data_IF_128343065963
#
_entry.id   IF_128343065963
#
_cell.length_a   1.000
_cell.length_b   1.000
_cell.length_c   1.000
_cell.angle_alpha   90.00
_cell.angle_beta   90.00
_cell.angle_gamma   90.00
#
_symmetry.space_group_name_H-M   'P 1'
#
loop_
_entity.id
_entity.type
_entity.pdbx_description
1 polymer ?
#
# COMPACT_ATOMS: atom_id res chain seq x y z
N UNK A 1 -27.32 -79.15 -58.02
CA UNK A 1 -26.37 -79.30 -56.53
C UNK A 1 -25.78 -77.71 -56.43
N UNK A 2 -25.88 -76.85 -55.70
CA UNK A 2 -25.30 -75.89 -55.42
C UNK A 2 -25.67 -76.13 -53.64
N UNK A 3 -23.50 -75.67 -53.36
CA UNK A 3 -23.10 -75.97 -52.49
C UNK A 3 -23.10 -74.27 -51.45
N UNK A 4 -23.71 -74.23 -50.52
CA UNK A 4 -23.78 -73.40 -49.84
C UNK A 4 -22.51 -73.33 -48.73
N UNK A 5 -22.04 -72.18 -48.75
CA UNK A 5 -20.67 -71.56 -48.00
C UNK A 5 -21.55 -71.20 -46.88
N UNK A 6 -21.02 -70.96 -45.24
CA UNK A 6 -21.37 -70.15 -44.42
C UNK A 6 -20.02 -69.91 -44.25
N UNK A 7 -19.84 -68.42 -43.70
CA UNK A 7 -19.35 -67.84 -42.81
C UNK A 7 -19.24 -67.61 -41.59
N UNK A 8 -18.61 -67.69 -40.55
CA UNK A 8 -18.88 -67.66 -38.99
C UNK A 8 -18.51 -65.85 -39.30
N UNK A 9 -19.44 -65.15 -38.39
CA UNK A 9 -19.36 -63.63 -37.86
C UNK A 9 -18.59 -64.21 -36.74
N UNK A 10 -17.37 -63.06 -37.24
CA UNK A 10 -16.36 -62.72 -35.80
C UNK A 10 -16.93 -61.55 -35.12
N UNK A 11 -17.53 -61.84 -33.43
CA UNK A 11 -17.96 -60.76 -33.02
C UNK A 11 -16.63 -60.56 -32.28
N UNK A 12 -16.53 -59.13 -32.62
CA UNK A 12 -15.55 -58.14 -32.04
C UNK A 12 -16.20 -57.21 -30.53
N UNK A 13 -15.47 -57.45 -29.25
CA UNK A 13 -15.73 -56.83 -28.20
C UNK A 13 -14.98 -55.71 -28.36
N UNK A 14 -15.24 -54.39 -28.44
CA UNK A 14 -14.69 -53.23 -28.04
C UNK A 14 -14.57 -52.90 -26.69
N UNK A 15 -13.90 -53.30 -25.65
CA UNK A 15 -13.52 -52.79 -24.47
C UNK A 15 -13.39 -51.07 -24.75
N UNK A 16 -14.14 -50.49 -24.27
CA UNK A 16 -14.18 -49.26 -23.75
C UNK A 16 -13.42 -48.72 -22.82
N UNK A 17 -12.11 -48.53 -22.30
CA UNK A 17 -11.49 -48.07 -21.47
C UNK A 17 -11.98 -46.16 -21.59
N UNK A 18 -13.08 -46.53 -19.83
CA UNK A 18 -13.04 -45.16 -19.76
C UNK A 18 -12.40 -44.31 -18.96
N UNK A 19 -10.95 -43.80 -19.34
CA UNK A 19 -10.37 -42.87 -19.13
C UNK A 19 -10.59 -42.00 -18.14
N UNK A 20 -10.64 -41.90 -16.79
CA UNK A 20 -11.32 -40.76 -16.62
C UNK A 20 -10.15 -39.49 -16.31
N UNK A 21 -10.05 -38.90 -16.89
CA UNK A 21 -9.08 -38.06 -16.99
C UNK A 21 -9.33 -37.23 -15.88
N UNK A 22 -8.69 -36.81 -14.61
CA UNK A 22 -8.69 -35.59 -13.55
C UNK A 22 -8.21 -34.66 -14.42
N UNK A 23 -9.34 -33.74 -14.83
CA UNK A 23 -9.01 -32.29 -15.26
C UNK A 23 -7.67 -31.71 -14.32
N UNK A 24 -6.78 -31.04 -14.67
CA UNK A 24 -5.55 -30.37 -14.21
C UNK A 24 -6.52 -29.33 -13.32
N UNK A 25 -6.45 -29.31 -11.68
CA UNK A 25 -6.93 -28.39 -10.85
C UNK A 25 -6.25 -27.15 -11.75
N UNK A 26 -6.45 -25.91 -11.81
CA UNK A 26 -5.82 -24.49 -12.76
C UNK A 26 -5.63 -24.13 -10.99
N UNK A 27 -4.28 -24.16 -10.47
CA UNK A 27 -4.39 -23.54 -9.31
C UNK A 27 -4.30 -22.38 -9.36
N UNK A 28 -5.29 -21.30 -9.13
CA UNK A 28 -4.73 -20.07 -8.91
C UNK A 28 -3.84 -19.84 -8.31
N UNK A 29 -2.38 -19.36 -8.83
CA UNK A 29 -1.60 -18.66 -7.91
C UNK A 29 -2.41 -17.54 -7.06
N UNK A 30 -1.78 -17.53 -5.85
CA UNK A 30 -2.64 -16.58 -4.84
C UNK A 30 -1.46 -15.21 -5.66
N UNK A 31 -1.99 -13.51 -5.41
CA UNK A 31 -0.84 -12.99 -6.05
C UNK A 31 -0.02 -12.60 -4.89
N UNK A 32 1.24 -12.74 -5.63
CA UNK A 32 2.32 -12.46 -5.17
C UNK A 32 2.10 -11.62 -3.69
N UNK A 33 2.78 -11.59 -2.36
CA UNK A 33 2.73 -10.75 -1.78
C UNK A 33 3.38 -9.48 -1.84
N UNK A 34 2.88 -8.08 -1.35
CA UNK A 34 4.20 -7.17 -1.09
C UNK A 34 4.56 -6.39 0.10
N UNK A 35 5.95 -5.70 -0.55
CA UNK A 35 6.19 -5.24 0.81
C UNK A 35 6.66 -3.54 0.26
N UNK A 36 5.86 -2.82 0.33
CA UNK A 36 5.91 -1.47 0.26
C UNK A 36 6.89 -0.15 0.51
N UNK A 37 7.94 0.20 0.28
CA UNK A 37 8.67 1.17 0.90
C UNK A 37 8.44 2.32 0.53
N UNK A 38 7.60 3.90 1.16
CA UNK A 38 7.37 4.82 0.72
C UNK A 38 8.80 5.91 1.49
N UNK A 39 9.47 6.15 0.04
CA UNK A 39 11.04 6.65 0.19
C UNK A 39 10.82 8.26 -0.05
N UNK A 40 11.28 9.00 0.65
CA UNK A 40 11.14 10.73 0.76
C UNK A 40 12.25 11.11 0.11
N UNK A 41 11.95 12.33 -0.87
CA UNK A 41 12.62 13.31 -1.17
C UNK A 41 13.72 14.32 -0.93
N UNK A 42 13.54 14.20 0.21
CA UNK A 42 14.46 14.66 1.57
C UNK A 42 15.21 13.93 2.32
N UNK A 43 15.31 12.36 2.20
CA UNK A 43 16.20 11.78 3.25
C UNK A 43 17.10 11.39 2.20
N UNK A 44 18.01 11.26 2.86
CA UNK A 44 19.35 10.81 2.48
C UNK A 44 19.65 9.45 2.18
N UNK A 45 18.89 8.57 3.20
CA UNK A 45 18.90 7.37 3.56
C UNK A 45 18.66 6.45 2.14
N UNK A 46 19.30 5.46 1.84
CA UNK A 46 19.06 4.58 0.30
C UNK A 46 18.44 3.14 1.14
N UNK A 47 17.46 2.80 0.19
CA UNK A 47 16.77 1.93 0.94
C UNK A 47 17.72 0.65 0.19
N UNK A 48 17.48 -0.52 1.35
CA UNK A 48 17.84 -1.54 0.92
C UNK A 48 17.17 -2.49 0.01
N UNK A 49 17.18 -2.81 -0.98
CA UNK A 49 16.30 -3.23 -2.37
C UNK A 49 15.66 -5.12 -2.09
N UNK A 50 16.93 -5.50 -1.36
CA UNK A 50 16.34 -7.13 -1.07
C UNK A 50 15.35 -7.08 0.37
N UNK A 51 14.94 -5.64 1.10
CA UNK A 51 14.17 -5.82 2.14
C UNK A 51 12.87 -5.27 1.20
N UNK A 52 12.30 -4.92 0.35
CA UNK A 52 11.49 -4.65 -0.03
C UNK A 52 10.75 -5.14 -2.13
N UNK A 53 9.83 -5.00 -1.99
CA UNK A 53 9.23 -5.42 -3.34
C UNK A 53 8.54 -4.27 -4.34
N UNK A 54 8.50 -3.21 -3.79
CA UNK A 54 8.10 -1.82 -4.23
C UNK A 54 8.45 -0.70 -3.39
N UNK A 55 9.12 0.51 -3.97
CA UNK A 55 9.28 1.80 -3.84
C UNK A 55 8.18 2.92 -4.01
N UNK A 56 7.46 3.29 -3.41
CA UNK A 56 6.42 4.58 -3.65
C UNK A 56 7.88 5.86 -3.30
N UNK A 57 8.11 6.86 -4.42
CA UNK A 57 8.84 7.63 -4.06
C UNK A 57 8.32 8.89 -3.72
N UNK A 58 8.09 9.27 -2.64
CA UNK A 58 7.45 10.85 -2.48
C UNK A 58 8.43 11.65 -2.28
N UNK A 59 7.74 12.98 -3.12
CA UNK A 59 6.78 12.84 -3.93
C UNK A 59 6.67 13.70 -4.60
N UNK A 60 6.03 13.39 -6.13
CA UNK A 60 5.69 14.64 -7.03
C UNK A 60 4.16 15.14 -6.39
N UNK A 61 4.03 16.25 -6.98
CA UNK A 61 2.99 17.12 -6.83
C UNK A 61 2.23 17.95 -8.10
N UNK A 62 0.96 18.23 -8.04
CA UNK A 62 0.39 18.71 -9.28
C UNK A 62 1.08 20.14 -9.56
N UNK A 63 1.33 20.87 -10.70
CA UNK A 63 2.33 21.37 -10.92
C UNK A 63 1.33 23.01 -10.76
N UNK A 64 2.34 24.13 -11.30
CA UNK A 64 1.14 25.36 -10.82
C UNK A 64 0.05 26.10 -11.37
N UNK A 65 0.24 25.09 -12.82
CA UNK A 65 -0.74 25.36 -13.99
C UNK A 65 -1.56 24.27 -14.06
N UNK A 66 -1.89 23.45 -12.60
CA UNK A 66 -3.12 22.48 -12.80
C UNK A 66 -3.03 21.21 -13.96
N UNK A 67 -1.87 21.27 -15.00
CA UNK A 67 -1.64 20.13 -16.08
C UNK A 67 -1.01 19.47 -16.24
N UNK A 68 0.24 19.04 -15.32
CA UNK A 68 1.09 17.89 -14.70
C UNK A 68 2.02 18.01 -13.87
N UNK A 69 2.92 17.31 -13.80
CA UNK A 69 3.34 16.97 -12.24
C UNK A 69 4.95 17.49 -12.45
N UNK A 70 4.64 18.07 -11.59
CA UNK A 70 6.33 18.73 -10.16
C UNK A 70 7.37 17.83 -9.92
N UNK A 71 8.11 17.35 -10.37
CA UNK A 71 9.01 16.03 -9.10
C UNK A 71 9.95 16.85 -8.56
N UNK A 72 9.92 16.29 -7.00
CA UNK A 72 10.52 17.00 -6.39
C UNK A 72 11.87 16.43 -6.26
N UNK A 73 13.22 16.75 -6.33
CA UNK A 73 14.25 15.88 -6.79
C UNK A 73 14.49 14.76 -7.32
N UNK A 74 14.66 15.24 -8.95
CA UNK A 74 14.58 14.11 -9.67
C UNK A 74 16.06 13.50 -9.53
N UNK A 75 16.99 13.78 -9.13
CA UNK A 75 18.15 13.17 -9.10
C UNK A 75 18.39 11.73 -7.86
N UNK A 76 17.18 12.09 -6.92
CA UNK A 76 17.08 11.00 -6.05
C UNK A 76 16.53 9.91 -6.47
N UNK A 77 15.16 10.40 -7.30
CA UNK A 77 14.45 9.52 -8.27
C UNK A 77 15.18 8.75 -8.91
N UNK A 78 16.24 9.27 -9.60
CA UNK A 78 16.87 8.42 -10.55
C UNK A 78 17.63 7.43 -9.71
N UNK A 79 18.16 7.76 -8.63
CA UNK A 79 18.73 6.57 -7.46
C UNK A 79 18.42 5.77 -7.21
N UNK A 80 17.25 6.05 -6.89
CA UNK A 80 16.14 4.68 -6.37
C UNK A 80 15.91 3.81 -7.44
N UNK A 81 15.27 4.75 -8.33
CA UNK A 81 15.13 3.86 -9.59
C UNK A 81 16.72 2.82 -10.32
N UNK A 82 18.08 3.27 -10.00
CA UNK A 82 18.82 2.70 -10.46
C UNK A 82 19.12 1.35 -9.29
N UNK A 83 18.23 1.19 -8.40
CA UNK A 83 18.40 -0.18 -7.70
C UNK A 83 17.83 -1.52 -8.31
N UNK A 84 17.53 -1.12 -9.40
CA UNK A 84 16.30 -1.95 -10.66
C UNK A 84 17.36 -2.85 -11.14
N UNK A 85 18.83 -2.31 -11.07
CA UNK A 85 20.18 -3.26 -11.25
C UNK A 85 20.62 -4.14 -10.51
N UNK A 86 20.11 -3.86 -9.17
CA UNK A 86 20.73 -5.22 -8.21
C UNK A 86 19.65 -5.86 -7.37
N UNK A 87 17.58 -5.50 -8.03
CA UNK A 87 17.13 -6.39 -8.02
C UNK A 87 16.04 -6.05 -8.85
N UNK A 88 16.01 -6.67 -10.46
CA UNK A 88 15.86 -6.31 -11.42
C UNK A 88 13.78 -6.42 -11.17
N UNK A 89 13.52 -7.23 -10.28
CA UNK A 89 11.83 -7.09 -10.51
C UNK A 89 11.61 -5.99 -9.62
N UNK A 90 12.37 -5.49 -8.39
CA UNK A 90 12.02 -4.17 -8.23
C UNK A 90 10.83 -3.48 -8.64
N UNK A 91 9.86 -2.67 -8.32
CA UNK A 91 8.58 -2.09 -8.25
C UNK A 91 9.23 -0.63 -8.42
N UNK A 92 9.49 0.67 -8.56
CA UNK A 92 9.53 1.75 -8.41
C UNK A 92 8.09 2.85 -8.96
N UNK A 93 7.26 3.67 -8.30
CA UNK A 93 6.52 3.97 -8.43
C UNK A 93 6.96 5.69 -7.89
N UNK A 94 6.11 6.88 -8.32
CA UNK A 94 6.09 7.84 -8.16
C UNK A 94 4.59 8.50 -7.65
N UNK A 95 4.57 8.31 -5.76
CA UNK A 95 3.98 8.64 -5.31
C UNK A 95 3.69 10.46 -5.43
N UNK A 96 2.38 10.85 -5.84
CA UNK A 96 1.81 12.60 -6.07
C UNK A 96 1.04 12.83 -4.91
N UNK A 97 1.53 13.65 -4.32
CA UNK A 97 0.30 14.04 -3.15
C UNK A 97 1.29 14.07 -1.91
N UNK A 98 0.68 13.69 -0.98
CA UNK A 98 0.80 14.13 0.67
C UNK A 98 0.10 15.19 1.08
N UNK A 99 0.73 15.16 2.55
CA UNK A 99 -0.43 16.10 3.30
C UNK A 99 0.01 17.53 3.08
N UNK A 100 -0.92 18.15 3.13
CA UNK A 100 -0.63 19.53 2.01
C UNK A 100 -0.62 19.78 0.99
N UNK A 101 -0.19 18.62 0.19
CA UNK A 101 -0.21 18.72 -1.25
C UNK A 101 -1.35 19.09 -1.91
N UNK A 102 -1.52 20.61 -2.47
CA UNK A 102 -3.10 20.82 -3.10
C UNK A 102 -2.82 20.94 -4.47
N UNK A 103 -4.03 21.51 -4.53
CA UNK A 103 -4.46 21.75 -6.30
C UNK A 103 -4.29 20.42 -7.25
N UNK A 104 -4.86 19.53 -6.23
CA UNK A 104 -5.68 18.57 -6.94
C UNK A 104 -7.29 18.60 -7.44
N UNK A 105 -7.71 19.07 -6.50
CA UNK A 105 -9.47 19.57 -6.65
C UNK A 105 -9.23 20.74 -8.10
N UNK A 106 -8.54 21.71 -8.46
CA UNK A 106 -8.53 22.43 -9.35
C UNK A 106 -8.00 21.51 -10.50
N UNK A 107 -7.11 20.70 -10.52
CA UNK A 107 -6.65 19.94 -11.62
C UNK A 107 -7.80 18.91 -12.00
N UNK A 108 -8.54 18.13 -11.10
CA UNK A 108 -9.29 17.43 -11.33
C UNK A 108 -10.46 17.50 -11.89
N UNK A 109 -10.89 19.00 -11.12
CA UNK A 109 -12.31 19.68 -12.24
C UNK A 109 -12.54 19.75 -13.61
N UNK A 110 -11.32 20.02 -13.89
CA UNK A 110 -11.31 20.41 -15.53
C UNK A 110 -10.38 19.27 -16.40
N UNK A 111 -11.58 19.05 -17.34
CA UNK A 111 -11.22 17.91 -18.04
C UNK A 111 -9.83 17.36 -18.99
N UNK A 112 -9.60 19.02 -19.66
CA UNK A 112 -8.56 19.14 -20.51
C UNK A 112 -6.96 18.93 -19.24
N UNK A 113 -7.10 19.91 -18.00
CA UNK A 113 -6.10 19.64 -17.23
C UNK A 113 -5.92 18.38 -16.72
N UNK A 114 -6.51 17.58 -16.26
CA UNK A 114 -6.85 16.18 -15.81
C UNK A 114 -6.32 15.27 -17.11
N UNK A 115 -6.74 15.36 -17.88
CA UNK A 115 -5.99 14.59 -19.44
C UNK A 115 -4.85 15.33 -19.77
N UNK A 116 -4.56 16.54 -19.15
CA UNK A 116 -3.00 16.78 -19.73
C UNK A 116 -2.14 16.45 -18.09
N UNK A 117 -2.66 16.12 -17.11
CA UNK A 117 -1.76 15.61 -15.96
C UNK A 117 -1.33 13.86 -16.21
N UNK A 118 -2.51 13.32 -16.84
CA UNK A 118 -2.93 11.97 -16.98
C UNK A 118 -1.44 11.90 -17.98
N UNK A 119 -1.59 12.33 -19.37
CA UNK A 119 -0.28 12.43 -20.31
C UNK A 119 0.93 12.73 -19.42
N UNK A 120 1.10 13.34 -18.76
CA UNK A 120 2.32 14.16 -17.86
C UNK A 120 2.77 12.66 -16.80
N UNK A 121 2.05 11.54 -16.41
CA UNK A 121 2.61 10.91 -15.90
C UNK A 121 3.03 9.76 -16.77
N UNK A 122 1.85 9.74 -17.94
CA UNK A 122 2.45 8.71 -18.75
C UNK A 122 4.40 9.14 -18.96
N UNK A 123 4.19 10.42 -19.21
CA UNK A 123 5.89 10.73 -20.18
C UNK A 123 7.11 10.67 -18.69
N UNK A 124 6.55 10.43 -17.51
CA UNK A 124 6.84 10.24 -16.58
C UNK A 124 7.65 9.38 -16.19
N UNK A 125 6.53 8.24 -16.45
CA UNK A 125 6.64 6.77 -16.43
C UNK A 125 7.85 6.58 -17.31
N UNK A 126 7.51 7.07 -18.41
CA UNK A 126 8.56 6.48 -19.73
C UNK A 126 9.75 6.96 -19.08
N UNK A 127 10.10 8.30 -18.97
CA UNK A 127 11.89 8.87 -19.15
C UNK A 127 12.53 8.74 -18.12
N UNK A 128 11.49 8.17 -16.93
CA UNK A 128 12.56 7.69 -15.76
C UNK A 128 12.10 6.57 -15.49
N UNK A 129 11.79 5.65 -16.25
CA UNK A 129 11.63 4.41 -15.87
C UNK A 129 11.13 3.50 -14.98
N UNK A 130 9.78 3.89 -14.38
CA UNK A 130 8.70 3.96 -13.62
C UNK A 130 8.22 2.61 -13.83
N UNK A 131 7.71 1.84 -12.85
CA UNK A 131 6.42 0.75 -12.86
C UNK A 131 5.33 1.44 -12.83
N UNK A 132 5.17 2.59 -12.75
CA UNK A 132 4.06 3.19 -11.80
C UNK A 132 3.50 4.52 -11.54
N UNK A 133 2.38 4.80 -11.04
CA UNK A 133 1.97 6.07 -10.49
C UNK A 133 1.02 5.45 -8.91
N UNK A 134 1.82 6.40 -8.02
CA UNK A 134 0.66 6.42 -6.40
C UNK A 134 0.29 7.32 -6.41
N UNK A 135 -0.91 7.82 -6.10
CA UNK A 135 -1.98 8.91 -5.88
C UNK A 135 -2.02 9.45 -4.56
N UNK A 136 -1.70 9.88 -4.11
CA UNK A 136 -1.75 10.23 -2.55
C UNK A 136 -2.71 11.75 -2.36
N UNK A 137 -3.98 12.12 -2.61
CA UNK A 137 -4.33 13.24 -2.61
C UNK A 137 -4.84 12.98 -1.02
N UNK A 138 -4.60 13.90 -0.40
CA UNK A 138 -5.15 14.10 1.35
C UNK A 138 -6.15 15.82 1.33
N UNK A 139 -7.16 15.60 1.08
CA UNK A 139 -8.36 14.35 0.45
C UNK A 139 -9.49 14.96 -0.21
N UNK A 140 -9.75 14.04 -1.26
CA UNK A 140 -10.52 14.46 -1.61
C UNK A 140 -12.03 15.15 -0.72
N UNK A 141 -12.79 16.61 -1.99
CA UNK A 141 -13.30 17.09 -0.40
C UNK A 141 -13.51 17.39 0.85
N UNK A 142 -12.11 17.25 0.75
CA UNK A 142 -11.57 17.73 2.48
C UNK A 142 -10.68 18.93 2.34
N UNK A 143 -10.44 19.99 3.06
CA UNK A 143 -9.94 20.61 3.33
C UNK A 143 -9.09 20.90 4.78
N UNK A 144 -8.53 20.00 5.57
CA UNK A 144 -8.30 19.77 6.33
C UNK A 144 -6.92 19.69 6.51
N UNK A 145 -6.33 19.47 5.38
CA UNK A 145 -4.46 19.57 4.88
C UNK A 145 -4.35 21.13 4.40
N UNK A 146 -4.95 21.78 4.75
CA UNK A 146 -4.84 23.45 4.41
C UNK A 146 -4.97 23.52 2.71
N UNK A 147 -5.24 22.42 2.24
CA UNK A 147 -5.81 22.47 0.69
C UNK A 147 -7.20 22.86 0.14
N UNK A 148 -7.35 23.60 -1.06
CA UNK A 148 -8.42 23.51 -1.54
C UNK A 148 -9.50 21.96 -1.72
N UNK A 149 -10.48 22.60 -1.90
CA UNK A 149 -11.57 21.11 -1.84
C UNK A 149 -12.69 21.70 -2.57
N UNK A 150 -13.51 20.80 -2.99
CA UNK A 150 -14.68 20.60 -3.88
C UNK A 150 -15.40 20.01 -3.50
N UNK A 151 -17.26 19.79 -3.12
CA UNK A 151 -18.12 19.05 -2.75
C UNK A 151 -17.66 17.31 -4.25
N UNK A 152 -17.58 18.43 -5.08
CA UNK A 152 -17.50 17.35 -6.61
C UNK A 152 -15.83 16.68 -6.49
N UNK A 153 -15.10 16.74 -5.50
CA UNK A 153 -13.67 16.07 -5.79
C UNK A 153 -14.00 14.68 -5.90
N UNK A 154 -14.89 13.69 -4.71
CA UNK A 154 -14.75 12.18 -5.16
C UNK A 154 -14.89 11.87 -6.52
N UNK A 155 -16.16 12.42 -7.46
CA UNK A 155 -16.40 12.42 -8.48
C UNK A 155 -15.32 12.46 -10.04
N UNK A 156 -14.47 13.41 -9.21
CA UNK A 156 -13.73 14.13 -9.69
C UNK A 156 -12.30 13.09 -9.88
N UNK A 157 -12.19 13.06 -8.79
CA UNK A 157 -10.79 11.52 -8.42
C UNK A 157 -11.40 10.32 -9.06
N UNK A 158 -12.40 9.66 -9.33
CA UNK A 158 -13.02 8.63 -9.67
C UNK A 158 -12.63 9.06 -11.62
N UNK A 159 -12.87 10.15 -11.89
CA UNK A 159 -12.14 10.51 -13.62
C UNK A 159 -10.86 10.42 -13.76
N UNK A 160 -10.18 11.26 -12.68
CA UNK A 160 -8.75 11.42 -12.61
C UNK A 160 -8.10 9.65 -12.98
N UNK A 161 -8.66 9.06 -11.77
CA UNK A 161 -7.92 7.61 -12.24
C UNK A 161 -8.50 6.93 -13.26
N UNK A 162 -9.02 7.15 -13.94
CA UNK A 162 -9.49 6.46 -14.96
C UNK A 162 -8.46 7.17 -16.18
N UNK A 163 -8.51 8.66 -16.22
CA UNK A 163 -7.73 9.20 -17.06
C UNK A 163 -6.63 8.87 -17.32
N UNK A 164 -5.83 8.77 -15.79
CA UNK A 164 -4.41 8.30 -15.74
C UNK A 164 -4.01 6.59 -16.26
N UNK A 165 -5.09 5.57 -15.58
CA UNK A 165 -4.97 4.14 -16.09
C UNK A 165 -5.21 4.60 -17.72
N UNK A 166 -5.70 5.32 -18.44
CA UNK A 166 -6.04 5.55 -20.20
C UNK A 166 -4.56 5.65 -20.19
N UNK A 167 -4.14 6.45 -19.75
CA UNK A 167 -2.76 7.37 -20.10
C UNK A 167 -1.37 6.21 -20.20
N UNK A 168 -1.20 5.67 -18.68
CA UNK A 168 -0.17 4.78 -18.70
C UNK A 168 -0.27 3.34 -19.22
N UNK A 169 -1.31 2.98 -19.13
CA UNK A 169 -1.95 1.66 -19.64
C UNK A 169 -1.87 0.63 -18.82
N UNK A 170 -2.24 -1.11 -19.11
CA UNK A 170 -2.15 -1.76 -17.78
C UNK A 170 -0.95 -2.46 -17.55
N UNK A 171 -0.19 -2.26 -18.22
CA UNK A 171 1.26 -3.21 -18.05
C UNK A 171 2.01 -2.20 -16.83
N UNK A 172 1.49 -0.99 -16.40
CA UNK A 172 2.01 -0.39 -15.23
C UNK A 172 1.16 -0.09 -14.13
N UNK A 173 1.65 -0.26 -13.22
CA UNK A 173 0.77 0.34 -11.56
C UNK A 173 0.46 1.45 -11.64
N UNK A 174 -0.70 1.43 -11.51
CA UNK A 174 -1.93 2.41 -10.67
C UNK A 174 -2.50 2.32 -9.13
N UNK A 175 -1.76 2.86 -8.18
CA UNK A 175 -2.32 2.70 -7.14
C UNK A 175 -3.07 4.02 -6.21
N UNK A 176 -2.59 3.74 -4.92
CA UNK A 176 -3.44 4.89 -4.30
C UNK A 176 -3.01 5.00 -2.61
N UNK A 177 -3.22 6.10 -2.04
CA UNK A 177 -3.06 5.90 -1.06
C UNK A 177 -4.19 6.43 -0.32
N UNK A 178 -4.83 6.03 1.00
CA UNK A 178 -6.66 6.07 1.37
C UNK A 178 -6.16 6.23 3.20
N UNK A 179 -6.85 7.12 3.37
CA UNK A 179 -7.57 7.37 4.80
C UNK A 179 -7.90 5.98 5.46
N UNK A 180 -7.80 5.84 6.43
CA UNK A 180 -8.17 4.61 6.91
C UNK A 180 -9.20 4.30 7.28
N UNK A 181 -10.19 5.67 7.42
CA UNK A 181 -11.72 5.47 7.22
C UNK A 181 -12.12 4.81 5.80
N UNK A 182 -11.24 5.07 4.84
CA UNK A 182 -11.98 4.35 3.40
C UNK A 182 -13.27 5.41 3.00
N UNK A 183 -13.16 7.01 3.49
CA UNK A 183 -13.87 7.98 3.37
C UNK A 183 -13.08 8.19 1.97
N UNK A 184 -14.11 9.49 1.33
CA UNK A 184 -13.66 10.18 0.11
C UNK A 184 -13.58 9.66 -1.08
N UNK A 185 -13.50 8.57 -1.13
CA UNK A 185 -13.57 7.99 -2.16
C UNK A 185 -14.32 6.91 -2.77
N UNK A 186 -14.78 6.70 -3.82
CA UNK A 186 -15.74 5.82 -4.51
C UNK A 186 -14.68 4.61 -5.09
N UNK A 187 -14.53 3.45 -4.26
CA UNK A 187 -13.79 2.03 -4.26
C UNK A 187 -14.56 1.77 -5.93
N UNK A 188 -15.58 1.33 -5.42
CA UNK A 188 -16.59 0.75 -6.36
C UNK A 188 -16.56 1.00 -7.74
N UNK A 189 -16.32 2.65 -8.17
CA UNK A 189 -16.33 3.43 -9.26
C UNK A 189 -14.77 3.00 -9.86
N UNK A 190 -13.84 2.92 -9.31
CA UNK A 190 -12.51 3.19 -9.59
C UNK A 190 -11.72 1.98 -9.21
N UNK A 191 -12.53 0.76 -9.34
CA UNK A 191 -11.74 -0.45 -8.99
C UNK A 191 -11.18 -1.30 -9.82
N UNK A 192 -11.68 -1.00 -11.33
CA UNK A 192 -10.91 -1.51 -12.75
C UNK A 192 -10.21 -0.46 -13.00
N UNK A 193 -9.48 0.71 -12.61
CA UNK A 193 -8.73 1.32 -12.94
C UNK A 193 -7.71 1.23 -12.28
N UNK A 194 -7.31 0.93 -10.98
CA UNK A 194 -6.29 0.66 -9.79
C UNK A 194 -5.73 -1.00 -9.48
N UNK A 195 -4.44 -0.88 -9.39
CA UNK A 195 -4.30 -1.96 -9.08
C UNK A 195 -4.40 -2.83 -7.33
N UNK A 196 -4.02 -1.51 -6.31
CA UNK A 196 -4.32 -1.74 -4.78
C UNK A 196 -4.32 -0.69 -4.11
N UNK A 197 -4.56 -0.77 -3.04
CA UNK A 197 -5.25 0.39 -2.11
C UNK A 197 -3.91 0.09 -0.73
N UNK A 198 -3.51 1.45 -0.63
CA UNK A 198 -2.47 1.60 0.36
C UNK A 198 -3.05 2.18 1.59
N UNK A 199 -3.75 1.44 2.48
CA UNK A 199 -4.22 1.95 3.78
C UNK A 199 -3.84 2.72 4.47
N UNK A 200 -3.73 4.22 5.08
CA UNK A 200 -2.87 4.91 5.70
C UNK A 200 -3.14 4.54 7.29
N UNK A 201 -3.12 3.27 7.79
CA UNK A 201 -3.48 3.00 9.19
C UNK A 201 -2.83 3.19 10.27
N UNK A 202 -2.51 4.48 9.99
CA UNK A 202 -1.82 5.53 11.29
C UNK A 202 -2.07 6.54 11.45
N UNK A 203 -2.18 7.44 12.14
CA UNK A 203 -1.90 8.99 12.87
C UNK A 203 -3.37 8.90 13.49
N UNK A 204 -4.15 7.58 13.66
CA UNK A 204 -5.32 7.30 14.22
C UNK A 204 -5.33 8.35 16.15
N UNK A 205 -4.23 8.82 15.89
CA UNK A 205 -4.77 9.36 17.25
C UNK A 205 -3.19 10.58 17.43
N UNK A 206 -3.00 11.08 18.54
CA UNK A 206 -1.52 11.36 19.29
C UNK A 206 -1.52 10.65 20.64
N UNK A 207 -0.56 10.74 21.42
CA UNK A 207 -0.85 10.35 23.44
C UNK A 207 -1.41 11.16 23.70
N UNK A 208 -2.04 10.95 24.36
CA UNK A 208 -2.43 9.44 25.46
C UNK A 208 -2.87 8.14 24.50
N UNK A 209 -3.00 8.69 23.20
CA UNK A 209 -3.72 7.06 22.52
C UNK A 209 -2.91 7.28 21.82
N UNK A 210 -2.72 5.09 21.55
CA UNK A 210 -2.21 4.98 19.70
C UNK A 210 -2.85 5.58 19.20
N UNK A 211 -1.75 5.68 18.42
CA UNK A 211 -1.95 5.92 16.53
C UNK A 211 -2.52 4.61 15.76
N UNK A 212 -1.41 3.67 15.74
CA UNK A 212 -1.77 2.92 14.88
C UNK A 212 -1.83 0.92 15.51
N UNK A 213 -2.38 0.92 16.77
CA UNK A 213 -2.86 -0.14 17.21
C UNK A 213 -3.96 -1.05 16.07
N UNK A 214 -3.50 -2.01 16.83
CA UNK A 214 -4.21 -3.30 15.70
C UNK A 214 -5.72 -3.69 15.60
N UNK A 215 -5.63 -3.59 17.21
CA UNK A 215 -7.29 -3.96 17.41
C UNK A 215 -7.96 -3.17 19.09
N UNK A 216 -8.83 -3.08 19.11
CA UNK A 216 -9.98 -1.81 19.39
C UNK A 216 -9.54 -2.08 21.07
N UNK A 217 -8.76 -1.06 21.89
CA UNK A 217 -8.82 -1.27 23.32
C UNK A 217 -9.16 0.41 23.71
N UNK A 218 -9.53 0.39 24.89
CA UNK A 218 -9.64 1.47 25.84
C UNK A 218 -8.74 2.71 25.90
N UNK A 219 -7.34 2.47 25.45
CA UNK A 219 -6.14 4.43 24.46
C UNK A 219 -6.34 3.52 22.93
N UNK A 220 -6.69 3.14 21.74
CA UNK A 220 -7.12 3.52 20.94
C UNK A 220 -7.60 4.69 20.21
N UNK A 221 -7.11 4.96 19.34
CA UNK A 221 -7.42 6.45 18.73
C UNK A 221 -9.17 6.29 18.18
N UNK A 222 -9.18 6.87 17.35
CA UNK A 222 -10.52 7.22 16.41
C UNK A 222 -10.77 6.02 15.88
N UNK A 223 -9.62 4.93 14.79
CA UNK A 223 -9.80 3.91 14.57
C UNK A 223 -8.58 2.49 15.04
N UNK A 224 -9.06 1.24 14.70
CA UNK A 224 -7.56 0.37 14.78
C UNK A 224 -7.28 0.09 13.54
N UNK A 225 -6.27 -0.36 13.30
CA UNK A 225 -5.88 -1.16 11.75
C UNK A 225 -6.73 -2.32 11.14
N UNK A 226 -7.53 -3.07 11.99
CA UNK A 226 -8.40 -3.65 11.69
C UNK A 226 -9.86 -3.13 11.52
N UNK A 227 -10.29 -2.16 11.56
CA UNK A 227 -11.44 -1.33 11.74
C UNK A 227 -11.16 -0.77 10.45
N UNK A 228 -9.82 -0.08 10.11
CA UNK A 228 -9.53 0.64 8.77
C UNK A 228 -9.44 -0.59 7.57
N UNK A 229 -9.07 -1.83 7.99
CA UNK A 229 -9.07 -2.78 6.93
C UNK A 229 -10.55 -3.19 6.90
N UNK A 230 -11.83 -3.60 7.60
CA UNK A 230 -12.99 -3.50 7.64
C UNK A 230 -13.52 -2.18 6.77
N UNK A 231 -13.66 -0.98 7.06
CA UNK A 231 -14.04 0.21 6.58
C UNK A 231 -13.57 -0.47 5.08
N UNK A 232 -12.55 -0.50 4.04
CA UNK A 232 -12.55 -0.40 3.04
C UNK A 232 -12.86 -1.83 2.27
N UNK A 233 -12.80 -2.92 3.17
CA UNK A 233 -13.77 -4.03 2.21
C UNK A 233 -15.24 -3.57 2.41
N UNK A 234 -15.68 -3.39 3.45
CA UNK A 234 -17.09 -2.28 3.46
C UNK A 234 -17.37 -2.13 2.10
N UNK A 235 -16.50 -0.83 1.76
CA UNK A 235 -16.45 0.05 0.53
C UNK A 235 -16.05 -0.48 -0.35
N UNK A 236 -15.72 -2.17 -0.48
CA UNK A 236 -16.00 -2.91 -2.14
C UNK A 236 -14.98 -3.28 -2.37
N UNK A 237 -13.50 -3.23 -1.65
CA UNK A 237 -11.96 -3.15 -1.99
C UNK A 237 -11.87 -4.67 -1.07
N UNK A 238 -11.68 -5.82 -2.00
CA UNK A 238 -11.57 -7.04 -1.82
C UNK A 238 -9.85 -6.78 -1.02
N UNK A 239 -10.09 -7.86 -0.16
CA UNK A 239 -8.45 -7.82 0.89
C UNK A 239 -7.30 -8.06 0.19
N UNK A 240 -7.33 -8.88 -1.15
CA UNK A 240 -6.58 -9.71 -1.89
C UNK A 240 -5.70 -8.01 -2.94
N UNK A 241 -6.62 -6.87 -2.24
CA UNK A 241 -6.11 -5.59 -2.79
C UNK A 241 -6.01 -4.80 -2.14
N UNK A 242 -5.95 -4.73 -0.67
CA UNK A 242 -5.18 -4.05 0.39
C UNK A 242 -4.25 -4.26 1.19
N UNK A 243 -3.41 -3.12 0.97
CA UNK A 243 -1.87 -3.10 1.56
C UNK A 243 -1.78 -2.78 3.16
N UNK A 244 -1.85 -2.86 3.87
CA UNK A 244 -2.01 -2.49 5.78
C UNK A 244 -0.63 -1.18 5.49
N UNK A 245 -0.84 -0.34 6.16
CA UNK A 245 0.03 0.58 6.08
C UNK A 245 0.49 0.38 7.77
N UNK A 246 1.96 0.57 8.07
CA UNK A 246 2.68 0.52 9.41
C UNK A 246 3.64 2.08 9.36
N UNK A 247 3.58 2.47 10.86
CA UNK A 247 4.48 3.70 11.04
C UNK A 247 6.06 3.01 11.22
N UNK A 248 6.97 3.73 10.81
CA UNK A 248 8.13 3.29 10.96
C UNK A 248 8.81 4.71 12.38
N UNK A 249 7.79 5.44 12.81
CA UNK A 249 7.85 6.40 14.24
C UNK A 249 6.51 6.76 14.77
N UNK A 250 6.70 7.29 15.68
CA UNK A 250 5.65 7.72 16.72
C UNK A 250 5.39 8.62 16.91
N UNK A 251 3.67 8.37 17.38
CA UNK A 251 2.88 9.21 17.78
C UNK A 251 3.44 10.33 19.36
N UNK A 252 3.63 11.29 19.20
CA UNK A 252 3.76 11.86 20.59
C UNK A 252 2.35 12.98 21.10
N UNK A 253 2.34 13.15 22.24
CA UNK A 253 1.30 14.37 22.89
C UNK A 253 2.47 15.34 23.35
N UNK A 254 1.39 16.50 23.71
CA UNK A 254 2.08 17.79 24.46
C UNK A 254 3.35 17.47 25.27
N UNK A 255 3.68 16.32 26.02
CA UNK A 255 5.31 16.20 27.26
C UNK A 255 6.24 15.59 25.69
N UNK A 256 5.95 14.78 24.38
CA UNK A 256 6.97 14.69 23.67
C UNK A 256 6.36 14.58 22.67
N UNK A 257 6.89 15.32 21.28
CA UNK A 257 7.18 15.50 20.30
C UNK A 257 6.86 13.86 19.23
N UNK A 258 6.52 14.10 18.46
CA UNK A 258 6.74 12.44 17.87
C UNK A 258 8.77 12.33 17.16
N UNK A 259 8.32 10.99 16.89
CA UNK A 259 9.97 10.43 17.12
C UNK A 259 9.74 9.76 15.20
N UNK A 260 10.82 9.43 14.66
CA UNK A 260 11.38 8.46 14.07
C UNK A 260 11.56 6.82 15.04
N UNK A 261 11.49 6.42 14.48
CA UNK A 261 12.15 5.12 15.08
C UNK A 261 13.47 4.83 15.82
N UNK A 262 14.30 5.45 14.57
CA UNK A 262 15.86 5.55 15.48
C UNK A 262 16.23 6.33 16.72
N UNK A 263 14.91 7.09 16.89
CA UNK A 263 15.25 7.97 18.02
C UNK A 263 14.85 8.08 19.29
N UNK A 264 13.67 7.11 18.94
CA UNK A 264 12.98 6.70 19.86
C UNK A 264 14.11 6.06 21.12
N UNK A 265 14.31 6.84 22.23
CA UNK A 265 14.90 6.36 23.71
C UNK A 265 14.09 5.45 24.16
N UNK A 266 14.62 3.87 24.43
CA UNK A 266 13.99 2.57 24.73
C UNK A 266 14.87 2.41 25.89
N UNK A 267 15.55 3.34 26.06
CA UNK A 267 16.19 2.76 27.67
C UNK A 267 16.92 4.04 28.71
N UNK A 268 16.04 5.08 28.55
CA UNK A 268 16.76 6.64 29.08
C UNK A 268 15.49 7.26 30.00
N UNK A 269 15.19 8.02 30.10
CA UNK A 269 14.04 8.55 30.68
C UNK A 269 12.38 8.62 30.43
N UNK A 270 12.11 7.37 29.29
CA UNK A 270 10.57 7.24 29.25
C UNK A 270 11.06 5.42 29.52
N UNK A 271 9.96 4.89 30.30
CA UNK A 271 9.22 3.56 30.35
C UNK A 271 8.65 2.79 29.19
N UNK A 272 9.49 2.14 28.39
CA UNK A 272 8.59 1.32 27.62
C UNK A 272 7.36 0.70 28.44
N UNK A 273 6.40 0.50 27.63
CA UNK A 273 5.19 -0.86 28.13
C UNK A 273 4.47 -1.17 26.78
N UNK A 274 3.67 -2.30 27.36
CA UNK A 274 3.04 -3.15 26.05
C UNK A 274 1.44 -3.17 25.71
N UNK A 275 0.76 -2.90 25.13
CA UNK A 275 -0.89 -3.34 24.92
C UNK A 275 -1.31 -4.18 24.75
N UNK A 276 -1.24 -5.44 25.33
CA UNK A 276 -1.53 -6.68 24.87
C UNK A 276 -2.95 -6.96 23.60
N UNK A 277 -3.92 -6.30 23.99
CA UNK A 277 -5.15 -5.76 23.43
C UNK A 277 -4.90 -5.20 22.39
N UNK A 278 -4.58 -4.24 22.50
CA UNK A 278 -4.09 -3.09 20.90
C UNK A 278 -3.05 -3.74 20.40
N UNK A 279 -2.02 -4.69 20.60
CA UNK A 279 -0.92 -5.42 20.32
C UNK A 279 -0.17 -4.49 19.39
N UNK A 280 0.11 -3.22 20.51
CA UNK A 280 1.55 -2.40 20.05
C UNK A 280 2.37 -1.59 21.28
N UNK A 281 3.63 -1.36 21.46
CA UNK A 281 3.80 -0.52 22.67
C UNK A 281 3.60 1.11 22.34
N UNK A 282 4.25 1.70 23.84
CA UNK A 282 4.23 3.20 24.12
C UNK A 282 5.23 2.73 24.98
N UNK A 283 5.32 4.39 25.18
CA UNK A 283 6.31 5.32 26.03
C UNK A 283 5.26 5.94 27.03
N UNK A 284 5.47 5.64 28.55
CA UNK A 284 5.22 6.52 29.51
C UNK A 284 6.35 7.63 30.12
N UNK A 285 5.86 8.41 31.28
CA UNK A 285 7.20 9.26 31.15
C UNK A 285 7.33 8.95 32.47
N UNK A 286 7.88 9.09 33.52
CA UNK A 286 8.47 8.75 34.78
C UNK A 286 6.77 8.82 35.91
N UNK A 287 6.00 9.76 35.59
CA UNK A 287 4.37 9.80 36.42
C UNK A 287 3.48 8.58 35.83
N UNK A 288 3.92 8.00 34.79
CA UNK A 288 3.11 7.22 34.34
C UNK A 288 1.87 7.45 32.79
N UNK A 289 2.43 8.57 32.25
CA UNK A 289 1.48 9.25 31.79
C UNK A 289 2.02 8.96 30.25
N UNK A 290 1.29 8.61 29.33
CA UNK A 290 1.29 7.85 28.22
C UNK A 290 2.14 9.30 26.98
N UNK A 291 2.98 9.49 26.75
CA UNK A 291 3.98 10.79 26.21
C UNK A 291 4.04 10.19 24.19
N UNK A 292 4.22 8.60 24.18
CA UNK A 292 4.09 8.58 22.78
C UNK A 292 3.99 7.06 22.18
N UNK A 293 2.72 6.80 21.32
CA UNK A 293 2.81 5.80 20.94
C UNK A 293 3.35 5.36 19.54
N UNK A 294 3.80 3.83 19.30
CA UNK A 294 4.75 3.51 17.90
C UNK A 294 4.41 2.30 17.66
N UNK A 295 5.05 1.53 16.69
CA UNK A 295 5.42 0.28 16.50
C UNK A 295 7.20 -0.16 16.72
N UNK A 296 6.87 -1.73 16.80
CA UNK A 296 8.17 -1.74 17.13
C UNK A 296 8.45 -3.46 16.50
N UNK A 297 9.41 -4.11 16.30
CA UNK A 297 9.57 -5.32 15.71
C UNK A 297 8.37 -6.27 16.23
N UNK A 298 7.94 -6.35 17.44
CA UNK A 298 6.90 -7.25 18.01
C UNK A 298 5.67 -6.72 17.49
N UNK A 299 5.09 -5.72 17.29
CA UNK A 299 4.01 -5.06 16.81
C UNK A 299 4.04 -5.56 15.24
N UNK A 300 5.11 -5.16 14.88
CA UNK A 300 5.10 -5.25 13.33
C UNK A 300 4.73 -6.55 12.74
N UNK A 301 5.47 -7.69 13.47
CA UNK A 301 5.55 -9.34 13.52
C UNK A 301 4.12 -9.74 13.31
N UNK A 302 3.26 -9.19 14.56
CA UNK A 302 1.98 -9.53 15.06
C UNK A 302 0.95 -8.83 13.69
N UNK A 303 1.39 -7.61 13.14
CA UNK A 303 0.39 -7.08 12.17
C UNK A 303 1.06 -7.39 10.77
N UNK A 304 2.23 -8.58 10.63
CA UNK A 304 2.27 -9.25 9.10
C UNK A 304 1.94 -10.55 9.29
N UNK A 305 1.52 -11.41 10.70
CA UNK A 305 0.84 -12.41 10.99
C UNK A 305 -0.65 -11.91 10.49
N UNK A 306 -1.07 -11.13 10.87
CA UNK A 306 -2.31 -10.05 10.55
C UNK A 306 -3.20 -10.10 9.11
N UNK A 307 -1.54 -9.26 8.80
CA UNK A 307 -1.95 -9.40 6.91
C UNK A 307 -1.84 -10.92 6.36
N UNK A 308 -1.35 -11.78 6.54
CA UNK A 308 -1.33 -13.23 5.80
C UNK A 308 -2.84 -14.38 6.76
N UNK A 309 -3.26 -14.06 7.57
CA UNK A 309 -4.90 -14.31 8.09
C UNK A 309 -5.70 -13.81 7.66
N UNK A 310 -5.66 -12.34 7.24
CA UNK A 310 -6.88 -12.08 6.78
C UNK A 310 -6.63 -11.57 5.17
N UNK A 311 -5.70 -12.25 4.70
CA UNK A 311 -5.68 -12.40 2.94
C UNK A 311 -5.59 -11.27 2.69
N UNK A 312 -4.65 -10.08 2.84
CA UNK A 312 -4.31 -8.98 2.70
C UNK A 312 -3.24 -8.84 1.51
N UNK A 313 -3.20 -8.36 0.83
CA UNK A 313 -1.87 -8.35 -0.89
C UNK A 313 -0.52 -8.08 0.15
N UNK A 314 -0.33 -7.17 1.13
CA UNK A 314 0.93 -7.07 1.99
C UNK A 314 0.81 -5.86 2.61
N UNK A 315 2.21 -5.25 3.15
CA UNK A 315 2.30 -4.41 3.63
C UNK A 315 2.60 -3.35 3.56
N UNK A 316 2.82 -1.71 3.60
CA UNK A 316 3.51 -0.76 3.70
C UNK A 316 4.04 -0.39 4.42
N UNK A 317 4.95 1.22 4.60
CA UNK A 317 5.38 1.76 5.71
C UNK A 317 5.50 3.04 4.98
N UNK A 318 5.53 4.03 5.92
CA UNK A 318 5.77 5.68 6.18
C UNK A 318 6.54 5.62 7.44
N UNK A 319 7.81 6.15 7.25
CA UNK A 319 8.91 6.40 5.79
C UNK A 319 10.37 5.17 5.92
N UNK A 320 10.82 4.92 4.47
CA UNK A 320 11.47 4.50 4.84
C UNK A 320 12.85 4.75 5.81
N UNK A 321 13.09 5.62 6.02
CA UNK A 321 13.98 6.72 6.37
C UNK A 321 13.88 6.66 8.00
N UNK A 322 12.73 6.54 8.41
CA UNK A 322 12.44 6.52 10.18
C UNK A 322 13.17 4.90 10.48
N UNK A 323 13.30 4.24 10.20
CA UNK A 323 14.01 2.74 10.50
C UNK A 323 15.34 3.31 10.94
N UNK A 324 15.69 2.08 12.11
CA UNK A 324 17.31 2.34 12.58
C UNK A 324 18.08 2.21 11.49
N UNK A 325 19.42 1.98 11.70
CA UNK A 325 20.99 1.94 10.17
C UNK A 325 20.82 0.28 10.61
N UNK A 326 20.36 -0.59 11.18
CA UNK A 326 20.55 -2.24 10.82
C UNK A 326 19.12 -2.58 9.89
N UNK A 327 18.05 -1.39 9.57
CA UNK A 327 16.98 -1.54 8.62
C UNK A 327 15.95 -2.39 9.64
N UNK A 328 16.51 -2.99 11.07
CA UNK A 328 15.72 -3.76 12.04
C UNK A 328 13.56 -3.92 11.28
N UNK A 329 13.27 -3.12 10.90
CA UNK A 329 11.10 -2.33 11.48
C UNK A 329 11.29 -3.25 9.76
N UNK A 330 12.12 -3.21 8.61
CA UNK A 330 12.05 -3.19 7.00
C UNK A 330 12.26 -4.93 7.04
N UNK A 331 13.52 -4.90 7.80
CA UNK A 331 13.38 -6.67 7.60
C UNK A 331 12.43 -7.79 8.46
N UNK A 332 12.30 -7.32 9.38
CA UNK A 332 10.99 -7.91 10.00
C UNK A 332 9.53 -7.78 9.16
N UNK A 333 9.10 -6.62 8.76
CA UNK A 333 8.03 -6.66 7.82
C UNK A 333 8.42 -7.49 6.62
N UNK A 334 9.55 -7.24 5.90
CA UNK A 334 9.96 -8.02 4.82
C UNK A 334 10.17 -9.75 5.33
N UNK A 335 10.41 -9.76 6.33
CA UNK A 335 10.37 -11.47 6.72
C UNK A 335 9.12 -12.10 6.80
N UNK A 336 8.29 -11.13 7.74
CA UNK A 336 7.22 -11.72 8.40
C UNK A 336 5.78 -11.90 7.29
N UNK A 337 6.14 -11.09 6.12
CA UNK A 337 5.36 -11.42 4.87
C UNK A 337 5.67 -12.51 4.15
N UNK A 338 6.91 -11.94 3.00
CA UNK A 338 7.30 -12.71 2.17
C UNK A 338 8.34 -14.29 2.77
N UNK A 339 8.46 -14.73 4.09
CA UNK A 339 9.29 -15.58 4.08
C UNK A 339 7.97 -16.94 4.55
N UNK A 340 6.93 -16.08 5.43
CA UNK A 340 5.86 -16.46 5.88
C UNK A 340 4.89 -17.65 4.65
N UNK A 341 4.92 -16.50 3.64
CA UNK A 341 4.05 -16.94 2.61
C UNK A 341 4.92 -17.70 1.83
N UNK A 342 5.51 -18.81 2.15
CA UNK A 342 5.99 -20.15 1.54
C UNK A 342 5.53 -21.45 2.48
#
# INVERSE_FOLDING_TARGET
MKRHHLLPLLAFFICLLNSCGSAPKSSVESPQKVVIAYVTSWSEIMPNPALVTHINYAFGHVNDTFNGVRIINEERLKQIVALKKQKPELKVLLSIGGWGSGRFSEMAADEQNRLSFAKDCQRIVQEFGLDGIDIDWEYPTSSAAGISSSPDDTDNFTLLMRDIRQSIGKDKLLTMASVASAQYVNFRAILNDIDFVNIMSYDMANAPKHHSGLYRANITGWLTCDEAVKAHIDSGVPAGRLVLGMPFYGRGGKLLSNRDFRDIDLNGEYIEHWNDTAKVPYLTNKDGIMVLGFDNVRSLSIKCEYILEKGLLGGMYWEYAGDNDNAELARTVYEGIMKSSK
#
